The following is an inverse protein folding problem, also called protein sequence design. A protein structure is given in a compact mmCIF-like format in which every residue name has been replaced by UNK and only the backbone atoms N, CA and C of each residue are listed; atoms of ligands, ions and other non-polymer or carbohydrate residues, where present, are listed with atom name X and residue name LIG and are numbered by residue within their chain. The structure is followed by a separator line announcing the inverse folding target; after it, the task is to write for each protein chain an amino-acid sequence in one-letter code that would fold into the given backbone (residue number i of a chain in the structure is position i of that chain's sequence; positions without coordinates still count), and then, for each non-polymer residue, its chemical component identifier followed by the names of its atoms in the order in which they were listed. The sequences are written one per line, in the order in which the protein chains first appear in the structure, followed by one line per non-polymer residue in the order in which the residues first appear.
data_IF_182297922445
#
_entry.id   IF_182297922445
#
_cell.length_a   1.000
_cell.length_b   1.000
_cell.length_c   1.000
_cell.angle_alpha   90.00
_cell.angle_beta   90.00
_cell.angle_gamma   90.00
#
_symmetry.space_group_name_H-M   'P 1'
#
loop_
_entity.id
_entity.type
_entity.pdbx_description
1 polymer ?
#
# COMPACT_ATOMS: atom_id res chain seq x y z
N UNK A 1 13.50 8.65 3.66
CA UNK A 1 12.34 8.44 4.40
C UNK A 1 11.81 7.78 4.76
N UNK A 2 11.44 7.59 5.60
CA UNK A 2 10.29 5.70 6.16
C UNK A 2 9.26 6.08 6.46
N UNK A 3 8.04 5.48 5.82
CA UNK A 3 6.73 5.32 6.04
C UNK A 3 6.06 4.14 7.19
N UNK A 4 5.46 4.43 7.77
CA UNK A 4 5.36 2.92 8.42
C UNK A 4 3.98 2.74 7.93
N UNK A 5 3.87 1.74 7.84
CA UNK A 5 2.58 0.82 6.68
C UNK A 5 1.54 0.13 8.26
N UNK A 6 0.13 0.79 7.60
CA UNK A 6 -1.23 0.34 8.36
C UNK A 6 -1.76 -0.07 7.50
N UNK A 7 -2.47 -1.07 8.00
CA UNK A 7 -3.83 -2.17 7.41
C UNK A 7 -5.16 -1.90 7.77
N UNK A 8 -5.63 -1.22 6.70
CA UNK A 8 -6.91 -1.74 7.54
C UNK A 8 -7.93 -2.50 7.54
N UNK A 9 -8.74 -2.29 8.27
CA UNK A 9 -9.51 -4.26 8.63
C UNK A 9 -9.81 -4.59 7.18
N UNK A 10 -10.20 -4.05 6.08
CA UNK A 10 -10.54 -4.89 4.86
C UNK A 10 -9.35 -5.31 4.53
N UNK A 11 -8.11 -4.47 4.24
CA UNK A 11 -7.25 -4.74 3.51
C UNK A 11 -6.48 -6.13 4.74
N UNK A 12 -6.63 -5.90 5.80
CA UNK A 12 -5.58 -6.34 6.56
C UNK A 12 -6.36 -7.55 7.03
N UNK A 13 -7.17 -7.90 6.16
CA UNK A 13 -8.11 -9.62 5.95
C UNK A 13 -7.88 -10.08 4.99
N UNK A 14 -7.55 -9.38 4.05
CA UNK A 14 -7.16 -9.75 2.40
C UNK A 14 -6.01 -10.25 2.62
N UNK A 15 -4.68 -9.42 3.32
CA UNK A 15 -3.51 -9.83 3.53
C UNK A 15 -3.46 -11.01 4.39
N UNK A 16 -4.29 -11.22 5.50
CA UNK A 16 -3.88 -12.62 6.11
C UNK A 16 -4.27 -13.48 5.13
N UNK A 17 -4.82 -13.56 4.41
CA UNK A 17 -5.75 -14.43 3.36
C UNK A 17 -4.21 -15.00 2.20
N UNK A 18 -3.21 -13.71 1.81
CA UNK A 18 -2.69 -13.99 0.86
C UNK A 18 -1.45 -15.14 0.83
N UNK A 19 -0.69 -16.33 0.33
CA UNK A 19 -0.21 -17.03 -0.01
C UNK A 19 0.91 -16.56 0.49
N UNK A 20 1.68 -15.09 0.14
CA UNK A 20 3.26 -14.90 0.88
C UNK A 20 3.22 -13.57 0.95
N UNK A 21 2.53 -13.47 2.16
CA UNK A 21 1.85 -12.13 2.93
C UNK A 21 3.49 -11.56 3.57
N UNK A 22 4.45 -12.55 3.78
CA UNK A 22 5.53 -11.91 4.70
C UNK A 22 6.20 -10.52 3.17
N UNK A 23 6.90 -12.06 2.24
CA UNK A 23 7.11 -11.64 0.73
C UNK A 23 6.39 -10.03 0.57
N UNK A 24 4.99 -10.07 0.78
CA UNK A 24 4.62 -9.15 0.27
C UNK A 24 4.42 -8.09 1.01
N UNK A 25 4.63 -8.24 2.73
CA UNK A 25 4.76 -6.64 3.46
C UNK A 25 6.41 -6.44 3.26
N UNK A 26 7.03 -7.58 3.17
CA UNK A 26 8.53 -6.72 2.89
C UNK A 26 8.71 -5.94 1.69
N UNK A 27 8.45 -5.77 -0.01
CA UNK A 27 8.05 -5.42 -0.63
C UNK A 27 7.16 -4.41 -0.51
N UNK A 28 6.27 -4.16 0.15
CA UNK A 28 5.75 -2.64 0.62
C UNK A 28 6.50 -1.94 1.17
N UNK A 29 7.13 -2.23 2.44
CA UNK A 29 7.95 -1.60 3.01
C UNK A 29 9.03 -0.97 2.27
N UNK A 30 9.70 -2.04 1.36
CA UNK A 30 10.75 -0.99 0.39
C UNK A 30 10.35 -0.64 -0.69
N UNK A 31 9.43 -0.28 -1.11
CA UNK A 31 8.53 0.57 -2.31
C UNK A 31 7.61 1.67 -1.72
N UNK A 32 6.37 1.44 -1.12
CA UNK A 32 5.61 2.56 -0.56
C UNK A 32 6.06 2.57 0.48
N UNK A 33 6.53 2.55 1.64
CA UNK A 33 7.40 2.41 2.87
C UNK A 33 8.42 3.75 2.70
N UNK A 34 9.07 3.28 1.30
CA UNK A 34 10.19 4.65 1.63
C UNK A 34 9.48 5.27 0.78
N UNK A 35 8.53 5.53 -0.38
CA UNK A 35 8.39 6.46 -1.40
C UNK A 35 6.93 6.46 -2.03
N UNK A 36 6.29 6.88 -1.22
CA UNK A 36 4.68 6.45 -1.32
C UNK A 36 3.96 7.12 -2.75
N UNK A 37 4.89 8.09 -2.99
CA UNK A 37 4.20 8.86 -4.32
C UNK A 37 4.60 7.88 -5.76
N UNK A 38 6.32 7.49 -5.25
CA UNK A 38 6.85 6.81 -6.21
C UNK A 38 6.00 5.51 -6.70
N UNK A 39 7.24 4.65 -6.87
CA UNK A 39 7.49 2.93 -7.63
C UNK A 39 5.89 3.06 -8.85
N UNK A 40 5.92 3.74 -9.68
CA UNK A 40 4.23 3.78 -10.57
C UNK A 40 3.22 3.80 -9.92
N UNK A 41 2.97 4.81 -8.81
CA UNK A 41 1.95 5.14 -7.99
C UNK A 41 0.65 5.92 -8.90
N UNK A 42 -0.05 6.18 -9.35
CA UNK A 42 -1.54 7.38 -9.59
C UNK A 42 -2.27 7.60 -8.76
N UNK A 43 -2.62 8.67 -8.65
CA UNK A 43 -3.65 9.57 -8.04
C UNK A 43 -4.81 8.89 -7.86
N UNK A 44 -5.41 8.87 -7.27
CA UNK A 44 -7.17 8.29 -7.39
C UNK A 44 -8.02 9.11 -7.19
N UNK A 45 -8.69 9.88 -8.39
CA UNK A 45 -9.50 10.98 -8.32
C UNK A 45 -8.79 12.62 -8.27
N UNK A 46 -8.25 12.38 -8.96
CA UNK A 46 -7.19 13.67 -8.60
C UNK A 46 -6.66 14.23 -7.02
N UNK A 47 -6.60 13.24 -6.55
CA UNK A 47 -6.32 13.19 -4.94
C UNK A 47 -4.42 12.94 -4.80
N UNK A 48 -3.95 13.68 -4.01
CA UNK A 48 -2.53 13.21 -4.61
C UNK A 48 -2.26 12.22 -3.58
N UNK A 49 -3.08 12.59 -2.41
CA UNK A 49 -2.77 11.60 -1.09
C UNK A 49 -3.51 9.81 -0.91
N UNK A 50 -4.58 10.49 -2.37
CA UNK A 50 -5.32 8.75 -1.98
C UNK A 50 -4.67 8.18 -3.47
N UNK A 51 -3.98 6.73 -3.14
CA UNK A 51 -3.13 6.26 -4.66
C UNK A 51 -3.31 5.17 -4.78
N UNK A 52 -2.85 4.79 -5.86
CA UNK A 52 -3.19 2.84 -6.26
C UNK A 52 -1.50 2.78 -6.64
N UNK A 53 -1.31 1.75 -6.18
CA UNK A 53 -0.14 1.13 -7.49
C UNK A 53 -0.25 -0.99 -7.45
N UNK A 54 0.27 -1.44 -8.37
CA UNK A 54 0.67 -2.38 -8.14
C UNK A 54 2.00 -3.20 -7.67
N UNK A 55 1.73 -3.92 -6.32
CA UNK A 55 2.70 -4.42 -5.00
C UNK A 55 2.60 -5.64 -5.53
N UNK A 56 4.01 -6.53 -5.87
CA UNK A 56 3.74 -7.87 -5.65
C UNK A 56 3.07 -8.42 -5.64
N UNK A 57 2.38 -8.00 -7.03
CA UNK A 57 1.06 -8.93 -7.89
C UNK A 57 -0.48 -8.88 -6.94
N UNK A 58 -0.41 -7.54 -6.16
CA UNK A 58 -1.75 -7.22 -5.80
C UNK A 58 -1.92 -5.48 -6.45
N UNK A 59 -3.13 -5.07 -6.13
CA UNK A 59 -3.51 -3.91 -6.86
C UNK A 59 -3.25 -3.46 -4.79
N UNK A 60 -2.52 -2.27 -4.62
CA UNK A 60 -2.71 -1.44 -3.35
C UNK A 60 -3.53 -0.46 -3.53
N UNK A 61 -4.41 -0.28 -2.46
CA UNK A 61 -5.09 1.48 -2.88
C UNK A 61 -5.01 1.98 -1.35
N UNK A 62 -4.37 3.05 -1.26
CA UNK A 62 -4.32 3.38 -0.05
C UNK A 62 -3.87 5.05 0.50
N UNK A 63 -3.72 5.50 1.28
CA UNK A 63 -4.10 7.09 1.92
C UNK A 63 -2.30 7.32 2.12
N UNK A 64 -1.60 8.48 2.00
CA UNK A 64 0.08 8.94 2.35
C UNK A 64 -0.69 10.34 3.61
N UNK A 65 -0.30 9.67 4.89
CA UNK A 65 -0.48 10.76 5.90
C UNK A 65 1.04 11.17 6.07
N UNK A 66 1.43 12.52 5.49
CA UNK A 66 2.41 13.18 5.74
C UNK A 66 2.81 13.60 7.11
N UNK A 67 1.97 14.15 7.20
CA UNK A 67 2.33 14.85 9.01
C UNK A 67 2.99 13.59 10.05
N UNK A 68 2.04 12.30 9.81
CA UNK A 68 2.40 11.38 10.48
C UNK A 68 3.19 10.42 10.46
N UNK A 69 3.65 10.50 9.00
CA UNK A 69 4.59 9.66 8.33
C UNK A 69 3.87 8.03 8.28
N UNK A 70 2.57 8.32 7.50
CA UNK A 70 2.15 6.57 7.93
C UNK A 70 1.36 6.16 6.35
N UNK A 71 1.44 5.11 5.89
CA UNK A 71 0.57 4.94 4.51
C UNK A 71 -0.56 3.87 5.40
N UNK A 72 -1.50 4.28 4.99
CA UNK A 72 -2.53 3.50 5.23
C UNK A 72 -3.03 2.70 3.96
N UNK A 73 -3.14 1.26 4.05
CA UNK A 73 -3.76 0.49 3.10
C UNK A 73 -5.10 0.83 3.49
N UNK A 74 -6.31 0.50 2.38
CA UNK A 74 -8.18 0.76 2.82
C UNK A 74 -8.06 -0.54 2.03
N UNK A 75 -7.53 -1.32 0.63
CA UNK A 75 -7.92 -2.42 0.12
C UNK A 75 -6.94 -3.29 -0.49
N UNK A 76 -6.97 -4.36 -0.61
CA UNK A 76 -5.93 -5.23 -1.76
C UNK A 76 -6.50 -6.01 -2.47
N UNK A 77 -6.37 -6.35 -3.69
CA UNK A 77 -6.46 -6.86 -4.78
C UNK A 77 -5.94 -7.77 -5.30
N UNK A 78 -5.25 -8.65 -4.64
CA UNK A 78 -4.32 -9.60 -5.28
C UNK A 78 -5.09 -9.87 -6.84
N UNK A 79 -4.12 -10.38 -7.72
CA UNK A 79 -4.06 -10.84 -9.07
C UNK A 79 -4.14 -11.95 -9.40
N UNK A 80 -5.08 -12.73 -10.29
CA UNK A 80 -5.04 -14.09 -10.57
C UNK A 80 -3.14 -14.22 -10.68
#
# INVERSE_FOLDING_TARGET
MSFRLSFAPPADDTLAKMRDADSFRAEMARTLGSDPYGHASTAVKSERDRREATVYGAIVLYYVSGSVLTVTVVRLVPLP
#
